data_IF_427798506253
#
_entry.id   IF_427798506253
#
_cell.length_a   1.000
_cell.length_b   1.000
_cell.length_c   1.000
_cell.angle_alpha   90.00
_cell.angle_beta   90.00
_cell.angle_gamma   90.00
#
_symmetry.space_group_name_H-M   'P 1'
#
loop_
_entity.id
_entity.type
_entity.pdbx_description
1 polymer ?
#
# COMPACT_ATOMS: atom_id res chain seq x y z
N UNK A 1 -1.38 18.82 -3.87
CA UNK A 1 -1.28 17.85 -3.39
C UNK A 1 -0.93 16.76 -3.65
N UNK A 2 0.33 15.86 -3.46
CA UNK A 2 0.88 14.79 -3.56
C UNK A 2 0.11 13.85 -2.80
N UNK A 3 -0.85 12.88 -3.48
CA UNK A 3 -1.81 11.99 -2.50
C UNK A 3 -0.96 10.74 -1.76
N UNK A 4 -0.82 10.05 -0.77
CA UNK A 4 -0.06 9.05 -0.47
C UNK A 4 -1.01 8.05 -0.33
N UNK A 5 -0.35 6.60 -0.75
CA UNK A 5 -0.87 5.29 -0.88
C UNK A 5 -0.07 4.47 0.26
N UNK A 6 -0.64 4.19 1.19
CA UNK A 6 -0.01 3.27 2.75
C UNK A 6 0.35 1.91 2.39
N UNK A 7 1.12 1.29 2.32
CA UNK A 7 1.44 -0.35 1.96
C UNK A 7 1.11 -1.17 3.15
N UNK A 8 0.26 -1.95 3.17
CA UNK A 8 0.05 -3.47 4.11
C UNK A 8 1.33 -3.80 5.35
N UNK A 9 2.51 -3.10 4.48
CA UNK A 9 3.67 -3.75 6.00
C UNK A 9 3.91 -2.07 6.76
N UNK A 10 3.19 -1.09 6.54
CA UNK A 10 3.57 0.39 7.16
C UNK A 10 2.09 0.30 7.98
N UNK A 11 0.78 -0.20 7.61
CA UNK A 11 0.22 -0.24 8.39
C UNK A 11 0.41 -1.39 10.00
N UNK A 12 0.72 -2.88 9.53
CA UNK A 12 1.21 -3.79 10.38
C UNK A 12 1.86 -3.18 10.93
N UNK A 13 3.35 -2.55 10.87
CA UNK A 13 4.41 -1.99 11.79
C UNK A 13 3.45 -0.61 12.52
N UNK A 14 2.56 -0.13 12.33
CA UNK A 14 1.67 0.79 13.36
C UNK A 14 1.10 -0.09 14.17
N UNK A 15 -0.12 -0.69 14.04
CA UNK A 15 -0.48 -1.55 14.70
C UNK A 15 0.73 -2.67 15.43
N UNK A 16 1.72 -2.67 15.40
CA UNK A 16 2.68 -3.64 16.34
C UNK A 16 3.11 -2.72 17.04
N UNK A 17 3.18 -1.17 17.37
CA UNK A 17 3.60 -0.62 18.09
C UNK A 17 5.02 0.04 17.46
N UNK A 18 5.67 -0.25 16.50
CA UNK A 18 6.93 0.18 15.99
C UNK A 18 6.91 1.62 15.43
N UNK A 19 7.91 2.56 16.42
CA UNK A 19 8.53 3.80 16.38
C UNK A 19 7.93 4.49 15.02
N UNK A 20 8.87 3.69 14.23
CA UNK A 20 9.11 4.25 13.11
C UNK A 20 7.79 4.62 12.80
N UNK A 21 6.92 3.46 11.97
CA UNK A 21 5.73 3.47 11.91
C UNK A 21 4.70 4.64 12.72
N UNK A 22 4.71 4.74 13.78
CA UNK A 22 4.09 5.33 14.48
C UNK A 22 4.64 7.05 14.60
N UNK A 23 5.88 7.22 13.92
CA UNK A 23 6.41 8.80 14.48
C UNK A 23 5.85 9.15 12.40
N UNK A 24 5.63 8.12 11.70
CA UNK A 24 5.80 8.11 10.49
C UNK A 24 3.53 8.98 10.33
N UNK A 25 3.07 8.21 11.00
CA UNK A 25 1.31 8.23 10.63
C UNK A 25 0.97 9.58 11.66
N UNK A 26 2.31 10.06 12.40
CA UNK A 26 2.30 11.27 12.94
C UNK A 26 2.49 12.66 12.32
N UNK A 27 3.41 12.16 11.16
CA UNK A 27 3.98 13.57 9.95
C UNK A 27 2.47 13.37 9.05
N UNK A 28 2.59 12.16 8.58
CA UNK A 28 1.45 12.10 7.30
C UNK A 28 -0.19 12.55 7.75
N UNK A 29 -0.51 12.15 9.14
CA UNK A 29 -1.81 12.94 10.01
C UNK A 29 -2.29 14.37 9.83
N UNK A 30 -0.61 15.12 9.86
CA UNK A 30 -0.62 16.33 9.40
C UNK A 30 -0.96 17.00 8.00
N UNK A 31 -0.64 16.11 7.51
CA UNK A 31 -0.80 16.66 5.33
C UNK A 31 -2.22 16.26 4.92
N UNK A 32 -2.48 15.51 4.93
CA UNK A 32 -3.67 15.04 4.55
C UNK A 32 -4.51 13.81 5.51
N UNK A 33 -5.13 12.81 4.90
CA UNK A 33 -6.38 11.82 5.30
C UNK A 33 -5.12 10.77 3.80
N UNK A 34 -4.21 9.52 4.38
CA UNK A 34 -3.92 9.20 3.78
C UNK A 34 -4.76 7.81 2.69
N UNK A 35 -4.43 7.81 1.32
CA UNK A 35 -5.12 6.56 0.62
C UNK A 35 -4.63 5.00 1.18
N UNK A 36 -5.71 4.20 0.93
CA UNK A 36 -5.13 2.53 1.08
C UNK A 36 -5.67 2.06 -0.26
N UNK A 37 -5.21 0.82 -0.51
CA UNK A 37 -5.57 -0.55 -1.67
C UNK A 37 -6.47 -1.09 -0.61
N UNK A 38 -7.71 -1.46 -1.16
CA UNK A 38 -8.41 -2.66 -0.66
C UNK A 38 -7.58 -4.16 -0.61
N UNK A 39 -7.07 -3.87 -1.20
CA UNK A 39 -5.63 -5.49 -1.20
C UNK A 39 -4.69 -4.99 0.23
N UNK A 40 -4.29 -3.82 0.51
CA UNK A 40 -4.01 -3.55 1.95
C UNK A 40 -4.09 -4.03 3.12
N UNK A 41 -6.05 -3.69 3.10
CA UNK A 41 -6.86 -3.90 4.03
C UNK A 41 -7.20 -5.58 4.26
N UNK A 42 -6.83 -6.39 3.10
CA UNK A 42 -7.37 -7.71 2.96
C UNK A 42 -6.29 -8.41 3.81
N UNK A 43 -5.08 -7.92 3.56
CA UNK A 43 -3.19 -8.31 3.73
C UNK A 43 -3.15 -8.02 5.55
N UNK A 44 -4.00 -7.09 6.19
CA UNK A 44 -3.80 -6.14 7.33
C UNK A 44 -5.10 -7.46 8.07
N UNK A 45 -6.13 -7.56 7.55
CA UNK A 45 -7.15 -8.22 8.01
C UNK A 45 -6.69 -9.73 8.59
N UNK A 46 -6.05 -10.40 7.47
CA UNK A 46 -5.53 -11.84 7.16
C UNK A 46 -4.59 -11.79 8.14
N UNK A 47 -3.94 -11.15 9.16
CA UNK A 47 -2.42 -11.35 10.20
C UNK A 47 -3.10 -10.83 11.44
N UNK A 48 -4.54 -10.43 11.98
CA UNK A 48 -5.21 -10.08 12.55
C UNK A 48 -5.02 -11.30 13.94
N UNK A 49 -4.40 -11.09 14.88
CA UNK A 49 -4.37 -11.70 16.24
C UNK A 49 -6.04 -11.48 16.98
N UNK A 50 -6.90 -12.86 17.63
CA UNK A 50 -7.64 -12.65 18.46
C UNK A 50 -7.19 -11.49 19.96
N UNK A 51 -8.20 -10.79 19.85
CA UNK A 51 -8.20 -9.67 20.91
C UNK A 51 -7.67 -8.56 19.83
N UNK A 52 -7.05 -7.83 18.75
CA UNK A 52 -6.99 -6.97 17.91
C UNK A 52 -7.76 -6.55 17.38
N UNK A 53 -9.17 -7.37 16.91
CA UNK A 53 -10.24 -6.84 15.91
C UNK A 53 -10.65 -5.41 15.80
N UNK A 54 -10.72 -5.05 17.16
CA UNK A 54 -11.57 -3.63 17.07
C UNK A 54 -10.86 -2.65 17.33
N UNK A 55 -9.35 -2.77 17.28
CA UNK A 55 -8.30 -1.73 17.36
C UNK A 55 -7.93 -1.57 15.87
N UNK A 56 -7.55 -2.92 14.86
CA UNK A 56 -7.48 -2.77 13.80
C UNK A 56 -8.57 -2.31 12.82
N UNK A 57 -9.97 -2.93 12.82
CA UNK A 57 -10.94 -2.12 11.97
C UNK A 57 -11.10 -0.86 12.24
N UNK A 58 -10.70 -0.17 13.62
CA UNK A 58 -10.63 1.04 14.13
C UNK A 58 -9.67 1.87 13.53
N UNK A 59 -8.67 1.43 13.19
CA UNK A 59 -7.18 2.18 12.15
C UNK A 59 -7.72 2.06 10.77
N UNK A 60 -8.23 1.31 10.29
CA UNK A 60 -8.28 1.05 8.45
C UNK A 60 -9.25 2.02 8.23
N UNK A 61 -10.30 2.35 9.55
CA UNK A 61 -11.44 3.79 9.18
C UNK A 61 -10.76 4.45 9.01
N UNK A 62 -9.61 4.78 9.03
CA UNK A 62 -8.30 5.89 9.20
C UNK A 62 -8.68 6.48 7.66
N UNK A 63 -8.57 5.61 7.20
CA UNK A 63 -7.88 5.51 5.21
C UNK A 63 -9.15 5.75 4.00
N UNK A 64 -8.76 6.62 3.11
CA UNK A 64 -9.81 6.95 2.31
C UNK A 64 -9.40 5.12 1.33
N UNK A 65 -10.32 5.11 0.87
CA UNK A 65 -9.95 2.93 0.31
C UNK A 65 -10.42 3.42 -1.68
N UNK A 66 -9.12 3.48 -2.47
CA UNK A 66 -9.10 3.73 -3.62
C UNK A 66 -9.73 2.55 -4.46
N UNK A 67 -10.83 2.16 -4.30
CA UNK A 67 -11.06 0.94 -5.03
C UNK A 67 -10.57 0.43 -6.32
N UNK A 68 -10.27 -0.54 -6.54
CA UNK A 68 -9.55 -1.56 -7.73
C UNK A 68 -10.76 -1.80 -8.86
N UNK A 69 -10.18 -0.80 -10.02
CA UNK A 69 -11.21 -0.64 -11.65
C UNK A 69 -10.43 -1.25 -12.23
N UNK A 70 -11.29 -1.19 -13.79
CA UNK A 70 -9.96 -2.06 -14.51
C UNK A 70 -8.84 -1.59 -15.11
N UNK A 71 -8.83 0.02 -14.53
CA UNK A 71 -7.77 0.25 -15.49
C UNK A 71 -6.59 0.18 -14.30
N UNK A 72 -6.58 -0.17 -13.43
CA UNK A 72 -6.09 -0.31 -12.34
C UNK A 72 -5.61 -1.84 -12.61
N UNK A 73 -6.51 -2.46 -12.82
CA UNK A 73 -6.70 -4.03 -12.62
C UNK A 73 -5.55 -4.49 -14.33
N UNK A 74 -6.24 -3.77 -15.34
CA UNK A 74 -5.15 -3.75 -16.62
C UNK A 74 -3.46 -3.55 -16.33
N UNK A 75 -3.51 -2.66 -15.70
CA UNK A 75 -2.16 -1.87 -15.58
C UNK A 75 -1.17 -3.22 -14.35
N UNK A 76 -1.85 -3.50 -13.20
CA UNK A 76 -1.06 -4.26 -12.86
C UNK A 76 -1.00 -5.86 -13.66
N UNK A 77 -1.91 -6.39 -13.93
CA UNK A 77 -1.76 -7.11 -14.99
C UNK A 77 -0.22 -7.16 -16.27
N UNK A 78 -0.36 -5.48 -17.10
CA UNK A 78 0.87 -5.81 -17.87
C UNK A 78 1.97 -5.68 -17.12
N UNK A 79 2.60 -4.88 -15.32
CA UNK A 79 3.28 -4.79 -14.88
C UNK A 79 3.38 -6.18 -14.50
N UNK A 80 2.94 -7.23 -13.96
CA UNK A 80 3.36 -8.32 -13.79
C UNK A 80 3.75 -9.44 -15.25
N UNK A 81 3.38 -8.89 -16.14
CA UNK A 81 4.07 -9.39 -17.49
C UNK A 81 5.66 -9.02 -18.17
N UNK A 82 5.22 -7.92 -17.70
CA UNK A 82 6.76 -6.72 -17.98
C UNK A 82 7.99 -7.71 -16.97
N UNK A 83 7.49 -7.81 -15.60
CA UNK A 83 8.39 -7.83 -14.54
C UNK A 83 8.52 -9.75 -14.88
N UNK A 84 7.53 -10.12 -15.59
CA UNK A 84 8.36 -11.60 -15.92
C UNK A 84 8.91 -11.48 -16.83
N UNK A 85 8.64 -10.83 -17.97
CA UNK A 85 9.58 -10.92 -19.53
C UNK A 85 10.97 -10.61 -18.66
N UNK A 86 11.55 -9.95 -17.46
CA UNK A 86 13.07 -9.86 -16.67
C UNK A 86 13.45 -10.99 -15.92
N UNK A 87 12.37 -11.83 -15.75
CA UNK A 87 12.70 -12.77 -14.63
C UNK A 87 12.56 -12.45 -13.61
N UNK A 88 11.75 -11.20 -13.08
CA UNK A 88 11.29 -10.56 -11.83
C UNK A 88 10.15 -11.33 -11.26
N UNK A 89 9.87 -11.67 -10.35
CA UNK A 89 8.71 -12.18 -9.65
C UNK A 89 8.05 -11.18 -8.92
N UNK A 90 6.66 -10.86 -9.34
CA UNK A 90 6.03 -9.92 -8.22
C UNK A 90 4.45 -10.36 -8.19
N UNK A 91 4.06 -10.56 -6.93
CA UNK A 91 2.73 -11.06 -6.67
C UNK A 91 1.76 -10.01 -7.03
N UNK A 92 0.30 -11.00 -7.50
CA UNK A 92 -0.23 -9.76 -7.72
C UNK A 92 -0.83 -8.63 -6.79
N UNK A 93 -1.03 -8.80 -5.27
CA UNK A 93 -1.42 -7.88 -4.47
C UNK A 93 -0.34 -6.80 -4.90
N UNK A 94 1.54 -7.01 -4.96
CA UNK A 94 2.06 -5.65 -4.81
C UNK A 94 1.68 -5.14 -5.90
N UNK A 95 1.32 -6.11 -7.19
CA UNK A 95 1.21 -5.10 -8.55
C UNK A 95 0.02 -4.72 -8.64
N UNK A 96 -1.15 -4.97 -7.65
CA UNK A 96 -2.20 -3.98 -7.84
C UNK A 96 -2.32 -2.72 -6.59
N UNK A 97 -1.22 -2.89 -5.80
CA UNK A 97 -0.94 -1.55 -4.90
C UNK A 97 -0.23 -0.77 -5.92
N UNK A 98 1.08 -1.27 -6.56
CA UNK A 98 1.75 -0.31 -7.40
C UNK A 98 0.91 0.16 -8.22
N UNK A 99 0.08 -0.56 -9.10
CA UNK A 99 -0.97 -0.09 -10.15
C UNK A 99 -1.79 0.90 -9.80
N UNK A 100 -2.54 1.13 -8.58
CA UNK A 100 -2.88 1.93 -7.67
C UNK A 100 -2.15 3.29 -7.52
N UNK A 101 -0.77 3.44 -7.36
CA UNK A 101 -0.39 4.48 -7.16
C UNK A 101 0.18 5.08 -8.80
N UNK A 102 0.39 4.30 -9.66
CA UNK A 102 1.02 4.84 -11.38
C UNK A 102 -0.32 5.36 -11.31
N UNK A 103 -1.53 4.92 -11.90
CA UNK A 103 -2.63 5.55 -12.31
C UNK A 103 -3.68 6.89 -11.32
N UNK A 104 -3.28 6.23 -10.49
CA UNK A 104 -3.54 7.83 -9.07
C UNK A 104 -2.76 8.92 -9.23
N UNK A 105 -1.61 8.47 -9.48
CA UNK A 105 -0.25 9.24 -9.26
C UNK A 105 0.52 9.27 -7.84
N UNK A 106 0.18 8.56 -7.06
CA UNK A 106 0.25 9.01 -5.92
C UNK A 106 1.30 8.23 -5.28
N UNK A 107 2.31 8.81 -3.79
CA UNK A 107 3.14 8.26 -3.53
C UNK A 107 2.99 6.88 -2.38
N UNK A 108 3.63 6.25 -3.34
CA UNK A 108 3.98 4.56 -2.24
C UNK A 108 4.54 4.92 -0.76
N UNK A 109 3.70 4.71 0.07
CA UNK A 109 4.29 4.98 1.44
C UNK A 109 4.94 3.39 1.73
N UNK A 110 5.82 2.64 2.16
CA UNK A 110 6.37 1.34 2.11
C UNK A 110 8.06 1.13 2.57
N UNK A 111 7.92 0.06 3.59
CA UNK A 111 9.40 -0.61 4.55
C UNK A 111 9.82 -1.20 3.43
N UNK A 112 9.13 -1.86 2.24
CA UNK A 112 9.20 -3.08 1.08
C UNK A 112 10.20 -2.31 0.04
N UNK A 113 10.59 -1.16 0.03
CA UNK A 113 11.13 -0.27 -1.41
C UNK A 113 12.26 -1.25 -2.23
N UNK A 114 12.99 -2.42 -2.12
CA UNK A 114 13.32 -2.63 -2.73
C UNK A 114 13.01 -3.72 -3.45
N UNK A 115 10.95 -4.64 -3.16
CA UNK A 115 10.62 -5.24 -4.01
C UNK A 115 10.60 -4.46 -5.14
N UNK A 116 9.95 -3.00 -5.35
CA UNK A 116 9.54 -2.13 -6.18
C UNK A 116 10.39 -1.41 -7.09
N UNK A 117 12.20 -2.06 -6.57
CA UNK A 117 13.09 -0.89 -7.64
C UNK A 117 13.06 -1.40 -9.17
N UNK A 118 13.10 -0.09 -10.18
CA UNK A 118 12.75 -0.12 -11.51
C UNK A 118 11.47 -0.05 -11.86
N UNK A 119 10.78 -0.07 -11.08
CA UNK A 119 9.01 0.53 -11.87
C UNK A 119 9.35 1.93 -12.34
N UNK A 120 9.09 2.09 -13.40
CA UNK A 120 8.91 3.36 -13.91
C UNK A 120 7.82 3.95 -13.68
N UNK A 121 7.90 5.14 -12.95
CA UNK A 121 7.08 6.09 -12.73
C UNK A 121 6.28 5.78 -11.59
N UNK A 122 6.81 5.05 -10.97
CA UNK A 122 6.36 5.10 -9.23
C UNK A 122 7.19 5.73 -8.49
N UNK A 123 6.55 6.68 -7.32
CA UNK A 123 7.11 7.67 -6.26
C UNK A 123 6.99 6.71 -4.93
N UNK A 124 7.97 6.43 -4.36
CA UNK A 124 8.52 6.18 -3.00
C UNK A 124 8.59 6.97 -1.89
N UNK A 125 7.62 7.07 -0.78
CA UNK A 125 8.23 7.61 0.30
C UNK A 125 9.18 7.28 1.32
#
# INVERSE_FOLDING_TARGET
MNEFLVDSDVMIWFLRGKKPAVDLFYKIKQLDVPFCSPISIVEVLSDVKPGEEDATESFLNFFNVILVDREIAQTAGWLVNERKSRGILMSLNDAIIVATCLVGNLFLITYNQKHYKGIKGLQIY
#
